data_IF_834785715361
#
_entry.id   IF_834785715361
#
_cell.length_a   1.000
_cell.length_b   1.000
_cell.length_c   1.000
_cell.angle_alpha   90.00
_cell.angle_beta   90.00
_cell.angle_gamma   90.00
#
_symmetry.space_group_name_H-M   'P 1'
#
loop_
_entity.id
_entity.type
_entity.pdbx_description
1 polymer ?
#
# COMPACT_ATOMS: atom_id res chain seq x y z
N UNK A 1 22.20 7.66 -4.24
CA UNK A 1 21.64 8.30 -4.41
C UNK A 1 20.88 8.07 -5.40
N UNK A 2 19.79 8.23 -5.60
CA UNK A 2 18.38 8.01 -6.63
C UNK A 2 17.94 9.15 -7.04
N UNK A 3 18.28 9.27 -8.19
CA UNK A 3 17.59 10.37 -9.07
C UNK A 3 16.76 10.11 -10.19
N UNK A 4 15.49 10.26 -9.57
CA UNK A 4 14.66 9.93 -10.51
C UNK A 4 13.63 10.63 -11.30
N UNK A 5 13.82 11.41 -12.27
CA UNK A 5 13.06 12.80 -12.55
C UNK A 5 11.39 11.80 -13.54
N UNK A 6 10.67 12.19 -13.00
CA UNK A 6 9.27 12.34 -13.39
C UNK A 6 8.86 12.93 -13.93
N UNK A 7 9.13 12.60 -15.46
CA UNK A 7 8.55 13.76 -16.55
C UNK A 7 7.42 13.57 -16.47
N UNK A 8 6.33 14.37 -16.20
CA UNK A 8 5.06 14.60 -16.05
C UNK A 8 4.47 15.85 -17.40
N UNK A 9 3.95 14.86 -18.41
CA UNK A 9 3.80 15.88 -19.39
C UNK A 9 3.08 17.07 -19.29
N UNK A 10 3.23 18.08 -19.93
CA UNK A 10 2.59 19.40 -19.77
C UNK A 10 0.72 19.27 -20.46
N UNK A 11 0.45 18.27 -19.83
CA UNK A 11 -1.03 17.91 -20.50
C UNK A 11 -2.35 18.50 -19.39
N UNK A 12 -2.68 19.28 -19.74
CA UNK A 12 -3.63 19.87 -18.97
C UNK A 12 -4.97 19.32 -19.31
N UNK A 13 -5.41 18.74 -18.27
CA UNK A 13 -7.18 18.32 -18.88
C UNK A 13 -7.92 18.89 -18.12
N UNK A 14 -9.21 19.17 -18.81
CA UNK A 14 -10.66 19.69 -18.02
C UNK A 14 -11.56 18.88 -17.98
N UNK A 15 -11.97 18.75 -17.20
CA UNK A 15 -13.11 17.68 -16.85
C UNK A 15 -14.33 18.63 -16.16
N UNK A 16 -15.11 17.98 -16.54
CA UNK A 16 -16.75 18.63 -15.97
C UNK A 16 -17.63 17.26 -16.17
N UNK A 17 -17.86 16.78 -14.80
CA UNK A 17 -18.96 15.59 -15.02
C UNK A 17 -19.56 15.52 -13.85
N UNK A 18 -20.82 15.31 -13.54
CA UNK A 18 -21.60 14.64 -12.44
C UNK A 18 -21.67 16.28 -11.71
N UNK A 19 -21.43 17.27 -11.48
CA UNK A 19 -21.08 18.48 -10.98
C UNK A 19 -19.90 18.96 -10.63
N UNK A 20 -18.76 17.95 -11.05
CA UNK A 20 -17.30 17.79 -10.68
C UNK A 20 -16.87 18.33 -11.64
N UNK A 21 -16.32 19.73 -11.41
CA UNK A 21 -15.55 20.29 -12.26
C UNK A 21 -13.90 20.20 -11.38
N UNK A 22 -13.33 20.00 -12.63
CA UNK A 22 -11.99 19.31 -12.44
C UNK A 22 -10.50 19.87 -13.05
N UNK A 23 -9.71 20.04 -13.13
CA UNK A 23 -8.47 20.81 -13.94
C UNK A 23 -7.03 19.93 -13.14
N UNK A 24 -6.63 18.64 -14.17
CA UNK A 24 -5.12 18.23 -14.32
C UNK A 24 -4.34 18.23 -14.81
N UNK A 25 -3.33 18.94 -14.19
CA UNK A 25 -1.87 18.98 -14.76
C UNK A 25 -0.86 18.68 -14.41
N UNK A 26 0.22 18.89 -15.09
CA UNK A 26 1.71 18.55 -14.67
C UNK A 26 2.58 19.81 -14.33
N UNK A 27 4.01 19.78 -13.70
CA UNK A 27 4.64 20.68 -13.80
C UNK A 27 5.92 20.31 -14.58
N UNK A 28 6.42 20.92 -15.54
CA UNK A 28 7.90 20.93 -15.88
C UNK A 28 8.80 21.38 -14.96
N UNK A 29 8.88 22.03 -13.92
CA UNK A 29 10.18 22.15 -13.03
C UNK A 29 10.03 21.78 -11.91
N UNK A 30 8.86 20.40 -11.41
CA UNK A 30 9.14 19.34 -10.52
C UNK A 30 10.75 19.31 -9.98
N UNK A 31 11.51 19.66 -8.64
CA UNK A 31 12.76 18.75 -8.09
C UNK A 31 11.98 17.20 -8.44
N UNK A 32 13.36 16.63 -8.42
CA UNK A 32 13.42 15.15 -8.51
C UNK A 32 13.35 14.79 -7.21
N UNK A 33 12.78 13.93 -6.65
CA UNK A 33 12.60 13.07 -5.68
C UNK A 33 14.06 13.05 -4.90
N UNK A 34 14.42 13.07 -3.87
CA UNK A 34 15.72 13.00 -3.29
C UNK A 34 15.69 12.62 -1.73
N UNK A 35 16.45 11.57 -1.74
CA UNK A 35 16.80 10.63 -0.32
C UNK A 35 18.18 10.33 0.51
N UNK A 36 18.16 10.67 1.48
CA UNK A 36 19.40 9.88 1.78
C UNK A 36 18.97 8.76 2.83
N UNK A 37 19.88 8.07 2.49
CA UNK A 37 19.08 6.66 2.92
C UNK A 37 20.84 5.86 4.02
N UNK A 38 20.12 5.04 4.99
CA UNK A 38 21.04 4.43 6.28
C UNK A 38 20.15 3.29 6.39
N UNK A 39 21.28 2.33 5.78
CA UNK A 39 20.45 0.82 5.99
C UNK A 39 21.51 -0.06 7.04
N UNK A 40 21.10 -0.97 8.13
CA UNK A 40 22.23 -2.11 8.72
C UNK A 40 21.22 -3.31 8.59
N UNK A 41 21.90 -4.59 8.46
CA UNK A 41 21.21 -5.79 8.49
C UNK A 41 22.08 -6.53 9.54
N UNK A 42 20.97 -7.49 9.32
CA UNK A 42 22.11 -8.88 10.27
C UNK A 42 21.18 -10.20 9.86
N UNK A 43 22.09 -10.88 9.50
CA UNK A 43 21.56 -12.52 9.30
C UNK A 43 22.19 -13.38 9.79
N UNK A 44 21.06 -14.19 10.18
CA UNK A 44 22.32 -15.63 11.36
C UNK A 44 21.26 -16.79 10.44
N UNK A 45 22.26 -17.31 9.69
CA UNK A 45 21.86 -18.48 8.99
C UNK A 45 22.45 -19.54 10.06
N UNK A 46 21.23 -20.17 11.87
CA UNK A 46 21.75 -21.01 12.54
C UNK A 46 21.45 -22.40 12.48
N UNK A 47 20.62 -22.99 11.09
CA UNK A 47 20.63 -24.35 10.57
C UNK A 47 20.20 -24.50 9.30
N UNK A 48 20.16 -25.57 8.81
CA UNK A 48 20.02 -25.92 7.29
C UNK A 48 18.76 -25.41 7.01
N UNK A 49 18.04 -24.29 6.05
CA UNK A 49 16.96 -23.91 5.56
C UNK A 49 16.66 -23.04 6.69
N UNK A 50 17.36 -22.37 7.41
CA UNK A 50 16.99 -21.76 8.86
C UNK A 50 17.57 -20.44 9.26
N UNK A 51 16.88 -19.08 9.15
CA UNK A 51 17.06 -17.98 9.26
C UNK A 51 16.45 -17.02 10.62
N UNK A 52 17.51 -16.14 10.67
CA UNK A 52 16.76 -15.23 11.25
C UNK A 52 18.00 -13.69 10.88
N UNK A 53 16.98 -12.77 10.68
CA UNK A 53 17.10 -11.31 10.20
C UNK A 53 16.47 -10.50 10.98
N UNK A 54 17.13 -9.32 10.72
CA UNK A 54 17.16 -8.42 11.86
C UNK A 54 17.68 -7.04 10.84
N UNK A 55 16.70 -6.30 10.53
CA UNK A 55 17.51 -4.92 10.22
C UNK A 55 17.14 -3.60 10.50
N UNK A 56 17.75 -2.36 10.39
CA UNK A 56 17.08 -1.33 10.59
C UNK A 56 17.47 -0.28 9.43
N UNK A 57 16.25 0.60 9.08
CA UNK A 57 16.97 1.56 8.20
C UNK A 57 16.64 2.94 8.87
N UNK A 58 16.94 3.90 7.94
CA UNK A 58 16.24 5.48 7.87
C UNK A 58 16.80 6.15 7.18
N UNK A 59 15.49 6.88 6.46
CA UNK A 59 15.60 8.00 5.30
C UNK A 59 14.67 9.17 5.32
N UNK A 60 15.90 10.56 5.60
CA UNK A 60 15.76 11.27 4.80
C UNK A 60 15.10 12.09 4.01
N UNK A 61 14.32 12.23 3.46
CA UNK A 61 13.57 12.46 1.78
C UNK A 61 13.34 13.96 2.46
N UNK A 62 14.50 14.41 1.30
CA UNK A 62 14.79 16.04 1.08
C UNK A 62 13.23 16.85 0.54
N UNK A 63 13.15 15.94 -0.90
CA UNK A 63 11.97 16.15 -1.76
C UNK A 63 11.08 14.81 -1.63
N UNK A 64 9.76 15.18 -1.69
CA UNK A 64 8.68 14.47 -2.38
C UNK A 64 7.96 15.31 -3.31
N UNK A 65 7.06 14.41 -4.08
CA UNK A 65 6.31 15.48 -4.77
C UNK A 65 4.82 14.92 -4.44
N UNK A 66 3.56 15.19 -3.91
CA UNK A 66 2.75 14.84 -4.01
C UNK A 66 1.51 15.72 -4.75
N UNK A 67 0.28 15.29 -5.08
CA UNK A 67 -0.98 16.22 -6.10
C UNK A 67 -1.41 17.26 -4.87
N UNK A 68 -1.06 18.38 -4.97
CA UNK A 68 -2.45 18.84 -4.27
C UNK A 68 -3.35 19.54 -4.84
N UNK A 69 -4.05 19.71 -4.14
CA UNK A 69 -5.68 20.42 -4.47
C UNK A 69 -6.24 21.43 -4.22
N UNK A 70 -6.35 22.34 -4.86
CA UNK A 70 -6.75 23.36 -4.38
C UNK A 70 -8.25 24.04 -5.45
N UNK A 71 -9.18 24.66 -4.58
CA UNK A 71 -10.30 25.14 -5.35
C UNK A 71 -10.75 26.44 -5.60
N UNK A 72 -9.96 26.86 -6.46
CA UNK A 72 -10.22 28.37 -7.58
C UNK A 72 -11.33 28.66 -8.67
N UNK A 73 -11.34 29.90 -8.78
CA UNK A 73 -12.07 30.09 -9.96
C UNK A 73 -11.71 29.69 -11.21
N UNK A 74 -11.87 29.27 -11.97
CA UNK A 74 -11.16 28.83 -13.83
C UNK A 74 -10.49 29.86 -14.02
N UNK A 75 -10.35 31.13 -14.12
CA UNK A 75 -9.82 32.04 -15.25
C UNK A 75 -8.75 32.69 -13.94
N UNK A 76 -8.55 31.54 -12.72
CA UNK A 76 -6.96 33.02 -12.55
C UNK A 76 -6.19 31.33 -12.28
N UNK A 77 -6.43 30.43 -13.17
CA UNK A 77 -5.49 29.22 -13.90
C UNK A 77 -4.68 30.18 -15.12
N UNK A 78 -4.89 30.77 -15.49
CA UNK A 78 -4.05 31.01 -17.45
C UNK A 78 -4.15 30.65 -17.93
N UNK A 79 -5.45 29.48 -17.97
CA UNK A 79 -5.67 28.36 -19.19
C UNK A 79 -7.05 29.03 -20.48
N UNK A 80 -6.95 28.69 -21.44
CA UNK A 80 -7.75 29.23 -22.34
C UNK A 80 -9.14 29.58 -22.26
N UNK A 81 -10.16 30.07 -22.25
CA UNK A 81 -11.57 29.41 -22.24
C UNK A 81 -12.55 28.80 -23.05
N UNK A 82 -11.51 28.54 -24.03
CA UNK A 82 -12.14 27.57 -25.29
C UNK A 82 -12.01 25.68 -24.67
N UNK A 83 -11.04 26.00 -23.82
CA UNK A 83 -11.30 24.31 -23.16
C UNK A 83 -12.59 24.07 -22.23
N UNK A 84 -13.72 25.20 -21.96
CA UNK A 84 -14.65 25.19 -21.48
C UNK A 84 -16.04 24.74 -22.37
N UNK A 85 -15.43 25.42 -23.61
CA UNK A 85 -16.91 25.23 -24.84
C UNK A 85 -17.23 23.48 -24.49
N UNK A 86 -18.80 23.55 -24.80
CA UNK A 86 -19.54 22.30 -24.24
C UNK A 86 -19.40 21.66 -23.15
N UNK A 87 -18.81 22.29 -22.42
CA UNK A 87 -19.03 21.45 -21.13
C UNK A 87 -19.91 22.86 -19.86
N UNK A 88 -20.54 23.47 -20.58
CA UNK A 88 -21.84 24.41 -19.58
C UNK A 88 -21.17 24.85 -18.52
N UNK A 89 -19.77 24.71 -17.92
CA UNK A 89 -19.32 25.73 -17.15
C UNK A 89 -18.74 27.03 -17.59
N UNK A 90 -18.44 28.11 -16.44
CA UNK A 90 -18.31 29.40 -16.74
C UNK A 90 -16.58 29.55 -16.23
N UNK A 91 -16.36 30.30 -16.84
CA UNK A 91 -14.69 30.63 -16.40
C UNK A 91 -14.84 31.43 -14.75
N UNK A 92 -15.80 32.02 -14.42
CA UNK A 92 -15.83 32.31 -12.85
C UNK A 92 -16.47 31.09 -11.99
N UNK A 93 -16.80 30.21 -12.40
CA UNK A 93 -17.10 28.40 -11.65
C UNK A 93 -15.43 28.28 -11.11
N UNK A 94 -15.75 27.61 -10.00
CA UNK A 94 -14.68 26.75 -9.27
C UNK A 94 -14.95 25.91 -9.91
N UNK A 95 -13.47 25.54 -9.76
CA UNK A 95 -12.72 24.01 -10.39
C UNK A 95 -11.67 23.93 -9.15
N UNK A 96 -11.25 22.39 -9.16
CA UNK A 96 -10.43 21.97 -8.40
C UNK A 96 -9.66 21.21 -9.04
N UNK A 97 -8.30 21.61 -8.83
CA UNK A 97 -7.61 21.94 -9.65
C UNK A 97 -5.95 20.66 -8.72
N UNK A 98 -5.67 19.81 -9.65
CA UNK A 98 -4.70 18.81 -9.23
C UNK A 98 -3.48 18.66 -9.58
N UNK A 99 -2.31 19.49 -9.29
CA UNK A 99 -1.10 20.13 -9.95
C UNK A 99 -0.18 19.37 -8.91
N UNK A 100 1.02 18.62 -9.54
CA UNK A 100 1.74 17.74 -8.59
C UNK A 100 2.58 19.08 -8.09
N UNK A 101 3.40 19.11 -6.75
CA UNK A 101 3.59 20.33 -6.64
C UNK A 101 4.84 19.40 -5.54
N UNK A 102 6.22 19.91 -5.29
CA UNK A 102 7.39 19.44 -4.12
C UNK A 102 6.85 19.92 -2.89
N UNK A 103 7.07 18.79 -2.15
CA UNK A 103 6.76 19.31 -0.74
C UNK A 103 8.35 19.22 0.13
N UNK A 104 8.11 19.48 1.38
CA UNK A 104 10.18 19.56 1.89
C UNK A 104 10.27 18.20 2.18
N UNK A 105 9.20 17.17 2.24
CA UNK A 105 9.75 15.71 2.40
C UNK A 105 9.15 15.38 4.07
N UNK A 106 10.45 14.76 4.39
CA UNK A 106 10.44 14.31 6.44
C UNK A 106 11.39 12.77 6.29
N UNK A 107 11.32 12.27 7.21
CA UNK A 107 12.15 11.34 7.99
C UNK A 107 11.40 9.95 7.55
N UNK A 108 11.81 9.05 7.78
CA UNK A 108 11.13 7.48 7.85
C UNK A 108 11.61 6.50 8.72
N UNK A 109 12.05 5.61 9.52
CA UNK A 109 12.63 4.71 10.17
C UNK A 109 11.67 4.11 10.17
N UNK A 110 12.49 2.61 10.41
CA UNK A 110 12.17 1.38 11.04
C UNK A 110 13.25 -0.06 11.13
N UNK A 111 12.29 -0.95 11.45
CA UNK A 111 12.72 -2.32 11.64
C UNK A 111 12.10 -3.35 10.74
N UNK A 112 12.95 -4.44 10.30
CA UNK A 112 12.36 -5.35 9.54
C UNK A 112 12.86 -6.75 10.28
N UNK A 113 12.27 -7.56 10.59
CA UNK A 113 12.30 -8.87 11.54
C UNK A 113 12.01 -9.82 10.52
N UNK A 114 12.32 -11.19 10.43
CA UNK A 114 12.75 -12.04 9.54
C UNK A 114 12.67 -13.37 10.32
N UNK A 115 12.31 -14.74 10.14
CA UNK A 115 12.55 -15.76 10.91
C UNK A 115 11.96 -17.18 10.19
N UNK A 116 12.87 -17.74 9.42
CA UNK A 116 12.13 -19.57 8.60
C UNK A 116 12.81 -20.17 9.37
N UNK A 117 11.99 -21.35 9.56
CA UNK A 117 12.35 -22.89 9.86
C UNK A 117 11.55 -23.86 9.93
N UNK A 118 12.67 -24.59 9.04
CA UNK A 118 11.86 -26.38 9.13
C UNK A 118 12.17 -26.73 10.54
N UNK A 119 11.29 -27.47 11.23
CA UNK A 119 11.28 -27.97 12.42
C UNK A 119 11.75 -29.76 12.50
N UNK A 120 12.97 -29.70 11.59
CA UNK A 120 13.67 -31.07 11.03
C UNK A 120 14.22 -31.87 12.75
N UNK A 121 14.53 -30.57 13.50
CA UNK A 121 15.18 -30.96 14.67
C UNK A 121 14.13 -32.06 15.80
N UNK A 122 12.75 -32.02 15.12
CA UNK A 122 11.84 -32.54 15.89
C UNK A 122 11.61 -33.92 15.78
N UNK A 123 11.09 -34.82 16.96
CA UNK A 123 10.87 -36.21 16.13
C UNK A 123 9.22 -36.55 15.94
N UNK A 124 9.22 -37.39 14.94
CA UNK A 124 8.38 -38.55 14.57
C UNK A 124 7.40 -37.37 13.30
N UNK A 125 6.26 -37.08 13.68
CA UNK A 125 5.33 -36.73 12.26
C UNK A 125 5.42 -34.59 12.55
N UNK A 126 6.35 -34.11 13.48
CA UNK A 126 6.59 -32.72 14.18
C UNK A 126 7.55 -32.24 12.87
N UNK A 127 8.72 -33.17 12.83
CA UNK A 127 10.13 -33.09 11.72
C UNK A 127 9.46 -31.66 10.70
N UNK A 128 8.01 -32.26 9.95
CA UNK A 128 7.08 -32.07 8.66
C UNK A 128 6.74 -30.94 8.83
N UNK A 129 6.78 -29.98 10.10
CA UNK A 129 6.53 -28.91 10.37
C UNK A 129 7.56 -27.82 9.85
N UNK A 130 7.24 -26.27 9.54
CA UNK A 130 7.90 -24.88 9.77
C UNK A 130 7.27 -24.34 9.29
N UNK A 131 7.86 -22.84 10.38
CA UNK A 131 7.44 -21.68 10.24
C UNK A 131 8.00 -20.79 9.51
N UNK A 132 7.65 -19.79 8.93
CA UNK A 132 7.95 -18.09 7.98
C UNK A 132 7.13 -17.08 9.15
N UNK A 133 7.91 -16.00 9.47
CA UNK A 133 7.33 -15.07 10.40
C UNK A 133 8.00 -14.14 9.46
N UNK A 134 7.12 -12.63 9.28
CA UNK A 134 8.15 -11.14 8.69
C UNK A 134 6.92 -10.10 9.35
N UNK A 135 7.69 -9.09 10.37
CA UNK A 135 7.13 -8.41 10.38
C UNK A 135 8.23 -7.09 10.48
N UNK A 136 7.45 -5.86 9.71
CA UNK A 136 7.63 -4.60 9.85
C UNK A 136 7.33 -3.70 10.33
N UNK A 137 8.05 -3.08 10.90
CA UNK A 137 7.43 -1.55 11.70
C UNK A 137 8.47 -0.14 11.10
N UNK A 138 7.67 0.88 10.73
CA UNK A 138 7.85 1.72 10.30
C UNK A 138 7.49 3.03 10.60
N UNK A 139 7.61 4.00 11.04
CA UNK A 139 7.22 5.09 11.90
C UNK A 139 7.87 6.56 10.62
N UNK A 140 7.27 7.27 10.03
CA UNK A 140 7.10 8.20 9.32
C UNK A 140 6.44 9.38 9.22
N UNK A 141 6.83 10.54 9.14
CA UNK A 141 6.47 12.16 9.66
C UNK A 141 6.84 13.15 8.07
N UNK A 142 5.10 13.13 7.12
CA UNK A 142 5.80 13.79 5.96
C UNK A 142 5.05 14.84 6.02
N UNK A 143 5.83 16.07 5.65
CA UNK A 143 4.99 17.44 5.33
C UNK A 143 4.53 17.83 3.99
N UNK A 144 2.87 17.72 4.63
CA UNK A 144 2.53 17.70 3.11
C UNK A 144 1.33 19.74 3.06
N UNK A 145 1.60 20.10 1.84
CA UNK A 145 1.02 21.11 1.25
C UNK A 145 -0.25 21.23 0.53
N UNK A 146 -0.91 21.92 1.25
CA UNK A 146 -2.53 22.30 -0.13
C UNK A 146 -1.97 22.82 -1.40
N UNK A 147 -1.04 23.75 -1.42
CA UNK A 147 -0.25 24.67 -2.67
C UNK A 147 1.24 24.42 -2.63
N UNK A 148 1.46 24.95 -3.93
CA UNK A 148 2.92 25.00 -3.81
C UNK A 148 3.37 26.04 -2.80
N UNK A 149 4.40 25.81 -2.23
CA UNK A 149 5.13 26.64 -0.79
C UNK A 149 3.87 26.92 0.70
N UNK A 150 2.69 25.96 0.78
CA UNK A 150 1.43 26.95 1.82
C UNK A 150 1.58 25.05 2.49
N UNK A 151 2.12 24.75 3.70
CA UNK A 151 2.49 23.85 4.61
C UNK A 151 0.72 23.67 4.75
N UNK A 152 0.44 22.09 4.69
CA UNK A 152 -0.78 21.38 5.56
C UNK A 152 -0.76 21.27 6.46
N UNK A 153 -0.71 19.59 6.58
CA UNK A 153 -0.37 18.55 7.86
C UNK A 153 0.73 17.91 7.95
N UNK A 154 1.43 17.93 9.12
CA UNK A 154 2.56 16.73 9.18
C UNK A 154 1.81 15.46 9.73
N UNK A 155 2.26 14.31 8.75
CA UNK A 155 1.36 12.97 9.32
C UNK A 155 2.48 12.16 8.41
N UNK A 156 1.12 10.71 8.70
CA UNK A 156 2.54 9.34 8.17
C UNK A 156 2.65 9.58 6.32
N UNK A 157 3.69 8.82 5.73
CA UNK A 157 3.57 8.80 4.61
C UNK A 157 2.18 8.08 4.27
N UNK A 158 1.64 8.38 2.84
CA UNK A 158 0.56 7.87 2.13
C UNK A 158 0.91 6.22 1.47
N UNK A 159 0.22 5.88 2.07
CA UNK A 159 0.44 4.11 1.35
C UNK A 159 1.17 3.44 2.26
N UNK A 160 1.68 3.25 3.47
CA UNK A 160 2.51 3.18 4.43
C UNK A 160 1.82 2.83 5.68
N UNK A 161 2.00 1.58 5.82
CA UNK A 161 1.43 1.18 7.23
C UNK A 161 2.23 1.24 8.16
N UNK A 162 1.81 1.43 9.55
CA UNK A 162 3.05 1.40 10.79
C UNK A 162 3.30 0.08 11.00
N UNK A 163 2.28 -1.29 11.10
CA UNK A 163 2.81 -1.97 10.97
C UNK A 163 2.43 -3.56 10.38
N UNK A 164 3.26 -4.12 9.77
CA UNK A 164 2.95 -5.38 8.98
C UNK A 164 3.50 -6.23 9.33
N UNK A 165 2.72 -7.86 9.64
CA UNK A 165 3.27 -8.85 9.15
C UNK A 165 2.60 -10.50 8.60
N UNK A 166 3.26 -11.25 8.04
CA UNK A 166 3.08 -12.17 7.65
C UNK A 166 3.59 -13.64 8.17
N UNK A 167 2.79 -14.32 8.59
CA UNK A 167 3.28 -15.30 9.47
C UNK A 167 2.43 -16.82 8.68
N UNK A 168 3.54 -17.67 8.32
CA UNK A 168 3.01 -18.94 7.82
C UNK A 168 3.76 -20.16 8.47
N UNK A 169 2.29 -21.11 8.77
CA UNK A 169 3.24 -22.31 9.61
C UNK A 169 2.15 -23.31 8.23
N UNK A 170 3.08 -24.28 7.92
CA UNK A 170 3.11 -25.57 6.97
C UNK A 170 3.74 -26.50 7.35
N UNK A 171 3.14 -27.39 6.68
CA UNK A 171 3.16 -29.18 7.14
C UNK A 171 3.24 -29.59 6.07
N UNK A 172 4.41 -30.16 5.45
CA UNK A 172 5.19 -31.29 4.21
C UNK A 172 5.45 -32.40 4.72
N UNK A 173 5.00 -33.17 4.01
CA UNK A 173 5.59 -34.80 3.38
C UNK A 173 5.66 -35.08 2.06
N UNK A 174 5.87 -36.52 1.99
CA UNK A 174 6.00 -36.82 0.59
C UNK A 174 4.23 -37.09 0.23
N UNK A 175 3.36 -36.91 0.15
CA UNK A 175 1.71 -37.59 0.65
C UNK A 175 0.73 -36.40 0.48
N UNK A 176 1.19 -35.19 2.13
CA UNK A 176 0.50 -34.82 2.01
C UNK A 176 1.16 -33.13 2.86
N UNK A 177 0.58 -32.05 2.08
CA UNK A 177 1.14 -30.71 2.24
C UNK A 177 0.24 -29.51 2.68
N UNK A 178 0.30 -29.26 3.83
CA UNK A 178 -1.08 -28.02 4.16
C UNK A 178 0.06 -26.50 4.85
N UNK A 179 -0.90 -25.72 4.60
CA UNK A 179 -0.42 -24.19 4.95
C UNK A 179 -1.48 -23.34 5.48
N UNK A 180 -1.08 -22.33 6.51
CA UNK A 180 -1.96 -21.81 6.83
C UNK A 180 -1.21 -20.29 6.91
N UNK A 181 -1.50 -19.45 6.13
CA UNK A 181 -0.98 -17.92 6.16
C UNK A 181 -1.86 -16.90 6.86
N UNK A 182 -1.44 -16.20 7.51
CA UNK A 182 -1.97 -14.72 7.97
C UNK A 182 -0.95 -13.43 8.08
N UNK A 183 -1.59 -12.49 7.03
CA UNK A 183 -1.36 -11.41 6.83
C UNK A 183 -1.97 -10.64 7.44
N UNK A 184 -1.25 -9.49 7.92
CA UNK A 184 -1.87 -8.23 8.78
C UNK A 184 -1.20 -6.86 7.98
N UNK A 185 -2.05 -5.97 8.23
CA UNK A 185 -1.55 -4.69 8.04
C UNK A 185 -2.27 -3.36 8.85
N UNK A 186 -1.31 -2.72 9.58
CA UNK A 186 -2.80 -1.91 9.96
C UNK A 186 -2.84 -0.73 9.08
N UNK A 187 -4.27 0.38 9.53
CA UNK A 187 -4.62 1.36 8.53
C UNK A 187 -3.40 2.11 7.97
N UNK A 188 -3.85 2.60 6.89
CA UNK A 188 -3.55 3.45 6.34
C UNK A 188 -3.29 4.59 5.67
N UNK A 189 -3.11 5.76 5.32
CA UNK A 189 -3.38 7.11 4.75
C UNK A 189 -2.93 6.83 3.26
N UNK A 190 -4.09 7.56 2.55
CA UNK A 190 -3.92 6.98 0.82
C UNK A 190 -4.31 8.42 0.16
N UNK A 191 -4.69 9.47 0.93
CA UNK A 191 -4.56 10.61 0.10
C UNK A 191 -4.40 12.01 0.93
N UNK A 192 -3.33 12.86 1.23
CA UNK A 192 -3.25 13.68 2.10
C UNK A 192 -3.16 15.30 1.54
N UNK A 193 -3.81 16.56 0.96
CA UNK A 193 -5.09 16.32 1.93
C UNK A 193 -6.25 15.51 1.39
N UNK A 194 -7.01 15.26 2.14
CA UNK A 194 -8.22 14.68 1.68
C UNK A 194 -9.39 15.32 0.48
N UNK A 195 -10.03 14.29 -0.17
CA UNK A 195 -10.89 15.41 -1.13
C UNK A 195 -12.07 15.55 -0.52
N UNK A 196 -12.61 16.59 -0.98
CA UNK A 196 -14.24 17.24 -0.51
C UNK A 196 -13.96 17.64 0.91
N UNK A 197 -12.60 18.83 1.03
CA UNK A 197 -12.30 19.58 2.22
C UNK A 197 -12.28 18.45 3.52
N UNK A 198 -12.05 17.07 3.36
CA UNK A 198 -11.61 16.03 3.91
C UNK A 198 -9.71 16.64 4.37
N UNK A 199 -9.22 16.23 5.72
CA UNK A 199 -7.69 16.50 5.86
C UNK A 199 -7.42 15.22 5.30
N UNK A 200 -7.56 14.45 5.66
CA UNK A 200 -7.13 12.82 4.73
C UNK A 200 -8.02 11.34 4.46
N UNK A 201 -7.40 11.08 3.75
CA UNK A 201 -8.22 9.54 3.68
C UNK A 201 -7.75 8.53 3.74
N UNK A 202 -7.43 7.16 4.16
CA UNK A 202 -7.42 6.29 4.44
C UNK A 202 -8.39 5.14 4.15
N UNK A 203 -7.06 3.56 4.38
CA UNK A 203 -7.54 2.29 4.50
C UNK A 203 -7.61 1.39 5.46
N UNK A 204 -8.93 1.14 5.92
CA UNK A 204 -9.03 0.23 7.42
C UNK A 204 -7.51 -0.83 7.28
N UNK A 205 -7.24 -1.28 8.65
CA UNK A 205 -6.35 -2.04 9.46
C UNK A 205 -6.90 -3.87 8.38
N UNK A 206 -6.71 -4.60 8.00
CA UNK A 206 -6.61 -5.33 7.62
C UNK A 206 -5.91 -7.23 7.98
N UNK A 207 -6.47 -7.95 8.45
CA UNK A 207 -5.94 -9.25 8.69
C UNK A 207 -6.70 -10.21 7.51
N UNK A 208 -5.85 -10.86 6.73
CA UNK A 208 -6.17 -12.28 6.07
C UNK A 208 -5.48 -13.44 6.41
N UNK A 209 -6.26 -14.24 6.41
CA UNK A 209 -6.16 -15.95 6.75
C UNK A 209 -6.63 -16.42 5.93
N UNK A 210 -5.51 -17.50 4.94
CA UNK A 210 -5.78 -18.40 3.79
C UNK A 210 -5.00 -19.64 4.56
N UNK A 211 -5.88 -20.51 3.95
CA UNK A 211 -5.40 -22.33 3.67
C UNK A 211 -5.70 -23.11 3.00
N UNK A 212 -4.15 -23.89 2.30
CA UNK A 212 -4.13 -24.51 1.14
C UNK A 212 -3.73 -25.74 1.95
N UNK A 213 -4.23 -26.84 1.46
CA UNK A 213 -3.66 -28.46 1.63
C UNK A 213 -3.62 -29.34 0.02
N UNK A 214 -3.03 -30.10 0.06
CA UNK A 214 -2.85 -30.84 -1.14
C UNK A 214 -2.54 -32.05 -0.64
N UNK A 215 -3.49 -33.58 -1.45
CA UNK A 215 -3.03 -34.70 -0.36
C UNK A 215 -2.64 -35.68 -1.88
N UNK A 216 -1.46 -36.59 -2.23
CA UNK A 216 -0.96 -37.16 -3.57
C UNK A 216 -2.20 -38.76 -2.88
N UNK A 217 -3.03 -38.46 -3.57
CA UNK A 217 -3.63 -40.05 -3.49
C UNK A 217 -2.69 -41.35 -3.65
N UNK A 218 -2.56 -40.75 -5.13
CA UNK A 218 -0.94 -42.27 -6.06
C UNK A 218 -0.45 -41.09 -6.82
N UNK A 219 0.51 -41.79 -7.58
CA UNK A 219 1.11 -41.39 -8.58
C UNK A 219 0.56 -40.63 -9.34
N UNK A 220 -0.40 -40.73 -9.80
CA UNK A 220 -1.20 -39.68 -10.73
C UNK A 220 -2.23 -38.76 -10.24
N UNK A 221 -2.60 -39.14 -9.41
CA UNK A 221 -3.60 -38.17 -8.55
C UNK A 221 -3.44 -37.43 -7.78
N UNK A 222 -3.60 -35.96 -7.80
CA UNK A 222 -3.23 -35.26 -6.16
C UNK A 222 -4.35 -34.17 -6.60
N UNK A 223 -5.26 -34.15 -5.01
CA UNK A 223 -6.22 -33.59 -4.78
C UNK A 223 -5.64 -32.53 -3.63
N UNK A 224 -6.58 -31.42 -4.38
CA UNK A 224 -5.96 -30.16 -3.53
C UNK A 224 -7.38 -29.27 -2.92
N UNK A 225 -7.05 -28.14 -2.16
CA UNK A 225 -8.20 -27.69 -1.18
C UNK A 225 -7.83 -26.39 -1.01
N UNK A 226 -8.29 -25.02 -1.14
CA UNK A 226 -7.88 -24.04 -1.23
C UNK A 226 -9.26 -23.43 -0.11
N UNK A 227 -8.92 -22.51 1.03
CA UNK A 227 -9.83 -21.30 1.79
C UNK A 227 -9.11 -19.67 1.63
N UNK A 228 -9.56 -19.25 0.49
CA UNK A 228 -9.21 -17.91 0.65
C UNK A 228 -10.11 -16.96 1.87
N UNK A 229 -9.24 -15.86 2.16
CA UNK A 229 -10.04 -14.91 2.91
C UNK A 229 -10.98 -15.23 4.40
N UNK A 230 -10.60 -16.38 5.26
CA UNK A 230 -11.12 -17.28 6.28
C UNK A 230 -11.67 -16.39 7.10
N UNK A 231 -10.57 -15.12 7.23
CA UNK A 231 -11.11 -14.22 8.22
C UNK A 231 -12.64 -13.45 8.36
N UNK A 232 -13.04 -13.96 6.65
CA UNK A 232 -14.05 -12.83 6.22
C UNK A 232 -13.65 -11.14 5.80
N UNK A 233 -12.50 -10.87 5.60
CA UNK A 233 -12.10 -10.13 6.09
C UNK A 233 -12.73 -8.47 4.73
N UNK A 234 -12.43 -7.41 5.15
CA UNK A 234 -13.20 -6.46 4.89
C UNK A 234 -12.10 -5.21 3.91
N UNK A 235 -12.55 -4.56 3.03
CA UNK A 235 -11.87 -3.49 2.95
C UNK A 235 -12.31 -2.39 2.58
N UNK A 236 -12.59 -1.87 3.55
CA UNK A 236 -12.81 -0.46 3.95
C UNK A 236 -11.85 0.84 3.75
N UNK A 237 -12.40 1.79 3.15
CA UNK A 237 -11.75 3.39 3.19
C UNK A 237 -12.85 3.94 4.09
N UNK A 238 -12.04 5.13 4.56
CA UNK A 238 -12.54 6.13 5.37
C UNK A 238 -11.86 7.37 4.93
N UNK A 239 -12.57 8.45 5.16
CA UNK A 239 -12.00 10.16 5.64
C UNK A 239 -12.51 10.73 6.44
N UNK A 240 -11.81 11.59 6.76
CA UNK A 240 -11.49 12.34 7.86
C UNK A 240 -10.77 11.83 9.34
N UNK A 241 -9.67 12.16 9.71
CA UNK A 241 -9.14 11.82 10.96
C UNK A 241 -9.82 12.12 12.26
N UNK A 242 -10.72 13.11 12.16
CA UNK A 242 -11.42 13.41 13.26
C UNK A 242 -12.96 12.26 13.76
N UNK A 243 -13.42 11.81 12.32
CA UNK A 243 -15.07 11.38 12.34
C UNK A 243 -14.96 10.05 11.87
N UNK A 244 -13.84 9.23 11.51
CA UNK A 244 -14.08 7.95 10.79
C UNK A 244 -14.97 7.62 10.11
N UNK A 245 -15.09 8.51 9.16
CA UNK A 245 -16.48 8.04 8.42
C UNK A 245 -16.07 6.92 7.13
N UNK A 246 -16.51 6.17 7.13
CA UNK A 246 -16.29 5.00 5.78
C UNK A 246 -16.55 5.62 4.77
N UNK A 247 -16.04 5.69 3.45
CA UNK A 247 -16.28 6.07 2.32
C UNK A 247 -16.43 4.81 1.43
N UNK A 248 -15.95 3.74 1.34
CA UNK A 248 -15.61 2.82 0.80
C UNK A 248 -16.25 1.60 1.79
N UNK A 249 -17.02 0.73 0.81
CA UNK A 249 -17.38 -0.32 2.18
C UNK A 249 -17.45 -1.48 0.67
N UNK A 250 -16.14 -2.54 0.79
CA UNK A 250 -15.86 -3.41 -0.07
C UNK A 250 -16.20 -4.63 0.80
N UNK A 251 -16.50 -5.60 0.46
CA UNK A 251 -16.83 -7.12 0.70
C UNK A 251 -16.13 -8.40 -0.45
N UNK A 252 -15.91 -9.02 0.15
CA UNK A 252 -15.23 -10.13 -1.38
C UNK A 252 -15.98 -11.44 -0.92
N UNK A 253 -15.93 -11.73 0.38
CA UNK A 253 -16.52 -12.90 1.43
C UNK A 253 -15.51 -13.95 1.42
N UNK A 254 -15.43 -15.11 1.80
CA UNK A 254 -14.40 -16.42 1.88
C UNK A 254 -15.20 -16.81 0.57
N UNK A 255 -13.88 -17.45 0.11
CA UNK A 255 -13.53 -17.76 -1.22
C UNK A 255 -13.21 -19.38 -0.59
N UNK A 256 -13.54 -20.34 -1.54
CA UNK A 256 -13.61 -22.48 -1.60
C UNK A 256 -13.04 -22.85 -2.33
N UNK A 257 -12.02 -23.51 -2.90
CA UNK A 257 -11.96 -24.02 -3.91
C UNK A 257 -11.46 -25.46 -3.84
N UNK A 258 -12.16 -26.42 -5.09
CA UNK A 258 -12.02 -27.71 -4.56
C UNK A 258 -11.23 -27.77 -6.14
N UNK A 259 -9.79 -28.80 -6.59
CA UNK A 259 -9.01 -28.97 -7.41
C UNK A 259 -8.51 -30.42 -7.49
N UNK A 260 -8.07 -31.65 -8.72
CA UNK A 260 -7.21 -32.13 -8.77
C UNK A 260 -6.55 -31.95 -9.84
N UNK A 261 -5.35 -32.76 -9.83
CA UNK A 261 -4.26 -32.73 -10.91
C UNK A 261 -4.08 -34.12 -11.04
N UNK A 262 -4.42 -34.61 -12.26
CA UNK A 262 -4.32 -35.80 -12.97
C UNK A 262 -2.96 -35.97 -14.32
N UNK A 263 -1.93 -36.83 -13.40
CA UNK A 263 -0.77 -37.31 -14.59
C UNK A 263 -0.87 -38.25 -15.27
N UNK A 264 -0.69 -38.54 -16.59
CA UNK A 264 -0.61 -39.63 -17.33
C UNK A 264 0.55 -40.36 -17.21
#
# INVERSE_FOLDING_TARGET
>A
VMVGRSLVPLTVTVSVSGGNRTVNGGDPNLDPFRAKTADLGLEWYFAEESLLSLAWFYKDIDTFVQTSRETRPYNTSGLPDSLLIGTGAQPTDDFTFNIPVNTPGGDLRGWEFAYQQPFVFLPGFWKDFGMQFNYTYVDSEIQYVTSAGVPSLSTDLTGLSKNAYNFTLYYENPKFSARVSAAYRDDFLTTVPGRNNNDVEGTAETLNVDASMSYRWNDHLELTFEGINLTDEYSDQWVSSSADRVSVYHHTGRVYLFGFRYQF
#
